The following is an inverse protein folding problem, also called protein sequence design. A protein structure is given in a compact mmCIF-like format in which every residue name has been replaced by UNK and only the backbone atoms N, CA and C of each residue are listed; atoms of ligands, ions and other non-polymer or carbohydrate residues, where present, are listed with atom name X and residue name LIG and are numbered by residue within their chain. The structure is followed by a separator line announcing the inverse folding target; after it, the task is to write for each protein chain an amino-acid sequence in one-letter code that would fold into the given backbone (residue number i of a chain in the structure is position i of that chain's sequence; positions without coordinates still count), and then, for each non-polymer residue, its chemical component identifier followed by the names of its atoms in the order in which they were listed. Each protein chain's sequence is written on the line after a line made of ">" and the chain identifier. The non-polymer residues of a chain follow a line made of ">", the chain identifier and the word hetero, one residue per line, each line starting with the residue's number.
data_IF_680061140601
#
_entry.id   IF_680061140601
#
_cell.length_a   1.000
_cell.length_b   1.000
_cell.length_c   1.000
_cell.angle_alpha   90.00
_cell.angle_beta   90.00
_cell.angle_gamma   90.00
#
_symmetry.space_group_name_H-M   'P 1'
#
loop_
_entity.id
_entity.type
_entity.pdbx_description
1 polymer ?
#
# COMPACT_ATOMS: atom_id res chain seq x y z
N UNK A 1 2.04 -7.58 10.58
CA UNK A 1 3.64 -8.77 10.45
C UNK A 1 3.96 -8.04 9.35
N UNK A 2 5.22 -7.59 9.37
CA UNK A 2 5.87 -7.12 8.05
C UNK A 2 6.99 -8.54 8.24
N UNK A 3 7.33 -8.79 6.37
CA UNK A 3 8.24 -9.60 6.25
C UNK A 3 9.07 -9.52 4.97
N UNK A 4 10.62 -9.26 4.97
CA UNK A 4 10.95 -9.24 4.25
C UNK A 4 12.15 -10.40 3.95
N UNK A 5 11.80 -11.12 2.84
CA UNK A 5 12.97 -12.25 2.20
C UNK A 5 13.86 -11.51 1.91
N UNK A 6 15.41 -12.62 2.49
CA UNK A 6 16.85 -11.81 1.48
C UNK A 6 16.86 -12.16 0.54
N UNK A 7 17.30 -10.97 -0.23
CA UNK A 7 17.47 -11.38 -2.07
C UNK A 7 18.59 -10.13 -2.44
N UNK A 8 19.02 -10.56 -3.72
CA UNK A 8 20.26 -10.52 -3.97
C UNK A 8 19.62 -9.17 -5.13
N UNK A 9 20.17 -8.00 -4.84
CA UNK A 9 19.86 -7.00 -5.78
C UNK A 9 18.52 -6.21 -5.84
N UNK A 10 17.31 -6.69 -5.42
CA UNK A 10 16.16 -6.30 -4.49
C UNK A 10 15.96 -6.33 -3.05
N UNK A 11 14.76 -5.91 -2.97
CA UNK A 11 14.13 -6.43 -1.76
C UNK A 11 12.60 -6.19 -1.95
N UNK A 12 12.20 -7.50 -1.06
CA UNK A 12 10.61 -7.46 -1.61
C UNK A 12 10.13 -7.49 0.53
N UNK A 13 9.22 -6.25 0.81
CA UNK A 13 8.71 -6.22 1.65
C UNK A 13 7.06 -6.35 1.80
N UNK A 14 6.04 -7.35 2.91
CA UNK A 14 5.17 -8.11 2.97
C UNK A 14 4.71 -7.19 4.05
N UNK A 15 3.54 -6.59 4.44
CA UNK A 15 2.85 -6.35 5.66
C UNK A 15 1.32 -6.77 5.40
N UNK A 16 1.22 -8.06 6.42
CA UNK A 16 -0.52 -8.20 6.48
C UNK A 16 -0.67 -7.34 7.76
N UNK A 17 -2.11 -6.86 7.87
CA UNK A 17 -2.60 -6.54 9.07
C UNK A 17 -4.28 -6.99 8.96
N UNK A 18 -4.68 -6.77 10.11
CA UNK A 18 -6.11 -7.68 10.43
C UNK A 18 -6.39 -6.18 11.16
N UNK A 19 -7.90 -5.37 10.59
CA UNK A 19 -8.39 -4.09 10.98
C UNK A 19 -9.91 -4.28 11.76
N UNK A 20 -9.94 -4.19 13.03
CA UNK A 20 -11.29 -3.91 13.45
C UNK A 20 -11.92 -3.03 13.45
N UNK A 21 -13.00 -2.34 13.04
CA UNK A 21 -13.69 -1.33 12.62
C UNK A 21 -14.91 -1.39 13.63
N UNK A 22 -15.19 -0.29 14.81
CA UNK A 22 -16.18 0.20 15.53
C UNK A 22 -16.95 1.42 14.95
N UNK A 23 -17.67 1.66 15.06
CA UNK A 23 -18.64 2.42 14.37
C UNK A 23 -19.16 2.46 15.31
N UNK A 24 -19.74 3.79 16.51
CA UNK A 24 -20.50 4.33 17.61
C UNK A 24 -22.28 4.16 17.32
N UNK A 25 -22.37 3.93 16.03
CA UNK A 25 -24.07 3.84 15.63
C UNK A 25 -24.44 2.49 14.72
N UNK A 26 -23.30 1.46 15.31
CA UNK A 26 -23.42 0.20 14.36
C UNK A 26 -23.18 -0.69 15.49
N UNK A 27 -23.89 -1.81 15.89
CA UNK A 27 -24.01 -3.14 16.10
C UNK A 27 -22.87 -4.11 15.82
N UNK A 28 -22.79 -4.11 14.73
CA UNK A 28 -22.08 -4.92 14.14
C UNK A 28 -20.44 -4.56 14.32
N UNK A 29 -19.38 -5.37 14.20
CA UNK A 29 -18.19 -5.12 14.41
C UNK A 29 -17.29 -5.11 12.91
N UNK A 30 -16.99 -4.59 12.29
CA UNK A 30 -15.93 -4.77 10.78
C UNK A 30 -15.04 -5.51 11.02
N UNK A 31 -14.49 -6.91 9.97
CA UNK A 31 -13.09 -6.61 10.28
C UNK A 31 -12.67 -6.27 8.49
N UNK A 32 -11.33 -6.09 8.49
CA UNK A 32 -10.97 -5.86 7.08
C UNK A 32 -9.56 -6.12 7.27
N UNK A 33 -9.01 -7.13 6.26
CA UNK A 33 -7.89 -7.63 6.13
C UNK A 33 -7.24 -6.39 4.64
N UNK A 34 -5.51 -6.27 5.36
CA UNK A 34 -5.27 -5.53 4.27
C UNK A 34 -3.97 -6.56 3.96
N UNK A 35 -3.30 -6.29 2.93
CA UNK A 35 -2.05 -6.99 2.69
C UNK A 35 -1.23 -5.42 1.35
N UNK A 36 -0.01 -5.36 2.30
CA UNK A 36 0.76 -4.92 1.78
C UNK A 36 1.62 -5.50 1.36
N UNK A 37 2.33 -4.84 -0.27
CA UNK A 37 3.54 -5.24 -0.83
C UNK A 37 4.23 -4.32 -1.59
N UNK A 38 5.51 -4.57 -1.23
CA UNK A 38 6.54 -3.45 -1.53
C UNK A 38 7.98 -4.02 -2.42
N UNK A 39 8.03 -3.82 -3.38
CA UNK A 39 9.86 -4.24 -4.35
C UNK A 39 10.42 -3.12 -4.42
N UNK A 40 11.75 -2.99 -4.07
CA UNK A 40 12.15 -2.20 -4.24
C UNK A 40 13.91 -2.97 -4.99
N UNK A 41 13.74 -2.10 -6.06
CA UNK A 41 15.50 -2.44 -6.59
C UNK A 41 16.06 -1.23 -6.95
N UNK A 42 17.62 -1.31 -5.92
CA UNK A 42 18.42 -0.51 -6.86
C UNK A 42 18.72 -0.33 -7.97
N UNK A 43 19.14 0.97 -8.46
CA UNK A 43 19.71 1.18 -9.88
C UNK A 43 21.44 1.26 -10.16
N UNK A 44 21.67 1.40 -11.11
CA UNK A 44 23.17 1.15 -11.33
C UNK A 44 24.01 2.25 -10.28
N UNK A 45 23.16 3.97 -10.04
CA UNK A 45 23.35 4.55 -8.98
C UNK A 45 23.07 4.53 -8.31
N UNK A 46 23.80 4.10 -6.76
CA UNK A 46 23.62 3.99 -5.40
C UNK A 46 22.01 4.68 -4.87
N UNK A 47 22.12 5.77 -5.50
CA UNK A 47 20.98 6.98 -5.26
C UNK A 47 19.79 7.41 -5.49
N UNK A 48 19.49 6.26 -6.73
CA UNK A 48 18.51 5.46 -7.39
C UNK A 48 18.12 4.02 -7.36
N UNK A 49 16.53 3.95 -6.86
CA UNK A 49 16.09 2.92 -6.46
C UNK A 49 14.73 2.78 -7.54
N UNK A 50 14.06 2.01 -8.00
CA UNK A 50 13.11 1.23 -8.68
C UNK A 50 11.78 1.08 -7.27
N UNK A 51 10.69 1.74 -7.36
CA UNK A 51 9.88 1.39 -6.34
C UNK A 51 8.38 0.89 -7.17
N UNK A 52 8.05 -0.14 -6.60
CA UNK A 52 6.73 -0.56 -6.83
C UNK A 52 5.81 -1.26 -5.50
N UNK A 53 4.90 -0.71 -5.61
CA UNK A 53 3.81 -1.55 -4.17
C UNK A 53 2.39 -1.46 -4.72
N UNK A 54 2.03 -2.70 -4.02
CA UNK A 54 0.62 -2.75 -4.21
C UNK A 54 -0.34 -3.02 -2.57
N UNK A 55 -1.03 -2.37 -2.50
CA UNK A 55 -1.56 -2.38 -1.77
C UNK A 55 -3.30 -2.81 -1.67
N UNK A 56 -3.65 -4.47 -1.26
CA UNK A 56 -5.57 -4.84 -1.10
C UNK A 56 -5.66 -4.50 0.20
N UNK A 57 -7.10 -4.43 -0.31
CA UNK A 57 -8.05 -4.01 0.93
C UNK A 57 -9.37 -4.80 0.81
N UNK A 58 -9.35 -5.98 1.81
CA UNK A 58 -10.17 -7.18 1.68
C UNK A 58 -11.34 -6.84 2.63
N UNK A 59 -12.79 -6.45 2.76
CA UNK A 59 -13.19 -6.70 3.57
C UNK A 59 -14.18 -7.97 3.89
N UNK A 60 -13.92 -8.73 5.53
CA UNK A 60 -14.28 -9.94 5.62
C UNK A 60 -15.71 -10.06 5.97
N UNK A 61 -16.57 -9.43 6.19
CA UNK A 61 -17.76 -9.28 6.65
C UNK A 61 -18.88 -8.03 6.22
N UNK A 62 -20.24 -8.51 6.06
CA UNK A 62 -20.74 -7.53 5.93
C UNK A 62 -21.15 -6.56 7.36
N UNK A 63 -22.11 -5.31 7.56
CA UNK A 63 -22.05 -4.91 8.56
C UNK A 63 -22.78 -3.79 8.31
N UNK A 64 -23.67 -3.50 9.29
CA UNK A 64 -25.12 -2.12 9.07
C UNK A 64 -24.38 -1.23 8.60
N UNK A 65 -23.65 -0.12 9.10
CA UNK A 65 -22.82 0.41 8.46
C UNK A 65 -22.44 0.22 6.90
N UNK A 66 -22.45 0.05 6.07
CA UNK A 66 -22.14 -0.13 4.85
C UNK A 66 -20.91 -0.67 4.47
N UNK A 67 -20.51 -1.98 5.57
CA UNK A 67 -19.52 -2.18 4.99
C UNK A 67 -20.37 -3.38 4.27
N UNK A 68 -19.29 -4.08 2.72
CA UNK A 68 -19.64 -4.97 2.39
C UNK A 68 -18.87 -6.06 2.22
N UNK A 69 -19.19 -7.76 2.21
CA UNK A 69 -17.91 -8.70 2.24
C UNK A 69 -16.93 -8.28 0.97
N UNK A 70 -16.12 -8.45 0.69
CA UNK A 70 -15.00 -8.54 -0.77
C UNK A 70 -13.74 -7.33 -0.81
N UNK A 71 -13.33 -7.58 -2.11
CA UNK A 71 -12.90 -6.90 -2.50
C UNK A 71 -13.03 -5.38 -2.78
N UNK A 72 -12.59 -4.50 -1.49
CA UNK A 72 -13.29 -3.19 -1.41
C UNK A 72 -12.14 -1.91 -2.16
N UNK A 73 -10.63 -2.08 -2.12
CA UNK A 73 -9.89 -1.41 -2.75
C UNK A 73 -8.55 -2.15 -2.87
N UNK A 74 -7.83 -1.70 -4.23
CA UNK A 74 -6.64 -1.49 -4.26
C UNK A 74 -6.05 -0.74 -5.12
N UNK A 75 -4.69 -0.43 -4.32
CA UNK A 75 -3.81 0.57 -4.95
C UNK A 75 -2.41 -0.07 -4.92
N UNK A 76 -2.51 0.54 -6.47
CA UNK A 76 -0.91 -0.24 -7.04
C UNK A 76 -0.35 1.23 -7.51
N UNK A 77 1.12 0.94 -7.00
CA UNK A 77 2.38 1.86 -7.21
C UNK A 77 3.01 1.87 -8.26
N UNK A 78 3.90 2.72 -9.13
CA UNK A 78 5.17 2.00 -9.95
C UNK A 78 5.39 3.87 -9.93
N UNK A 79 7.05 3.78 -9.14
CA UNK A 79 7.95 4.65 -9.61
C UNK A 79 9.57 4.41 -9.30
N UNK A 80 10.20 5.59 -9.21
CA UNK A 80 11.38 5.60 -8.88
C UNK A 80 11.30 6.61 -7.67
N UNK A 81 12.31 5.62 -6.79
CA UNK A 81 12.79 6.95 -5.30
C UNK A 81 14.51 6.84 -5.34
N UNK A 82 14.91 8.16 -4.86
CA UNK A 82 15.70 8.34 -4.66
C UNK A 82 16.29 8.53 -3.41
N UNK A 83 17.30 8.41 -2.81
CA UNK A 83 18.31 8.61 -1.28
C UNK A 83 18.81 10.10 -1.64
N UNK A 84 18.08 11.17 -0.70
CA UNK A 84 18.51 12.66 -0.70
C UNK A 84 19.61 12.44 0.87
N UNK A 85 19.93 11.90 1.09
CA UNK A 85 21.07 11.68 2.01
C UNK A 85 22.56 10.47 1.86
N UNK A 86 23.51 10.57 2.69
CA UNK A 86 24.52 9.46 2.43
C UNK A 86 24.18 8.35 3.42
N UNK A 87 23.29 8.33 4.05
CA UNK A 87 22.61 7.69 5.18
C UNK A 87 21.65 6.75 4.89
N UNK A 88 20.87 6.82 3.90
CA UNK A 88 19.52 6.41 3.32
C UNK A 88 18.60 6.63 4.04
N UNK A 89 18.49 7.50 5.06
CA UNK A 89 17.62 7.67 5.91
C UNK A 89 16.32 8.65 5.56
N UNK A 90 16.61 9.00 3.97
CA UNK A 90 15.83 10.36 3.79
C UNK A 90 15.48 9.53 2.15
N UNK A 91 14.62 9.30 1.99
CA UNK A 91 13.96 8.90 0.82
C UNK A 91 12.86 9.26 -0.10
N UNK A 92 12.85 10.16 -1.03
CA UNK A 92 11.89 10.69 -2.36
C UNK A 92 11.56 9.81 -3.10
N UNK A 93 10.24 9.49 -3.18
CA UNK A 93 9.84 8.66 -4.17
C UNK A 93 8.60 9.34 -4.90
N UNK A 94 8.31 9.33 -6.51
CA UNK A 94 7.67 9.82 -8.11
C UNK A 94 7.22 8.69 -8.61
N UNK A 95 5.97 8.41 -9.15
CA UNK A 95 5.41 7.77 -9.48
C UNK A 95 4.42 8.10 -9.91
N UNK A 96 3.52 6.88 -10.41
CA UNK A 96 1.81 6.70 -11.04
C UNK A 96 1.53 6.14 -9.91
N UNK A 97 0.46 6.14 -9.13
CA UNK A 97 -0.90 5.59 -8.76
C UNK A 97 -1.89 4.84 -9.25
N UNK A 98 -2.53 4.07 -9.51
CA UNK A 98 -3.82 3.30 -9.95
C UNK A 98 -4.13 3.19 -7.88
N UNK A 99 -5.47 3.72 -8.56
CA UNK A 99 -6.29 3.42 -6.58
C UNK A 99 -7.75 2.59 -7.81
N UNK A 100 -8.28 1.41 -7.59
CA UNK A 100 -9.54 0.63 -7.92
C UNK A 100 -10.24 0.96 -6.16
N UNK A 101 -11.43 1.52 -6.44
CA UNK A 101 -12.32 0.98 -5.70
C UNK A 101 -13.69 0.60 -5.93
N UNK A 102 -13.87 -0.31 -5.27
CA UNK A 102 -15.28 -1.04 -5.65
C UNK A 102 -16.16 -0.30 -4.35
N UNK A 103 -17.34 0.00 -4.91
CA UNK A 103 -18.84 1.15 -4.77
C UNK A 103 -19.94 0.55 -5.04
N UNK A 104 -20.93 0.79 -4.26
CA UNK A 104 -22.66 -0.07 -4.88
C UNK A 104 -22.74 0.94 -5.86
N UNK A 105 -22.52 0.40 -7.21
CA UNK A 105 -22.79 0.98 -8.78
C UNK A 105 -21.86 0.67 -9.61
N UNK A 106 -20.70 1.98 -10.47
CA UNK A 106 -19.98 1.53 -11.23
C UNK A 106 -18.62 1.59 -10.04
N UNK A 107 -17.89 0.60 -10.34
CA UNK A 107 -16.06 0.76 -10.17
C UNK A 107 -15.62 1.91 -10.28
N UNK A 108 -14.72 2.88 -9.58
CA UNK A 108 -14.18 3.91 -9.76
C UNK A 108 -12.42 3.83 -9.40
N UNK A 109 -11.52 3.86 -11.03
CA UNK A 109 -10.42 3.88 -11.23
C UNK A 109 -10.15 5.64 -11.18
N UNK A 110 -9.10 5.50 -10.12
CA UNK A 110 -8.27 6.75 -10.03
C UNK A 110 -7.35 6.63 -10.68
N UNK A 111 -6.43 8.07 -10.90
CA UNK A 111 -5.25 8.08 -11.76
C UNK A 111 -4.46 8.96 -11.38
N UNK A 112 -3.36 8.51 -10.13
CA UNK A 112 -2.93 9.99 -9.50
C UNK A 112 -1.11 9.94 -10.06
N UNK A 113 -0.59 11.40 -9.72
CA UNK A 113 0.60 11.37 -9.25
C UNK A 113 1.09 11.75 -8.23
N UNK A 114 2.10 10.55 -8.01
CA UNK A 114 2.35 9.88 -6.58
C UNK A 114 3.27 11.15 -5.80
N UNK A 115 3.56 11.66 -4.55
CA UNK A 115 4.64 12.04 -4.04
C UNK A 115 4.87 11.38 -2.93
N UNK A 116 5.69 10.86 -2.71
CA UNK A 116 6.35 10.49 -1.32
C UNK A 116 7.29 10.36 -0.39
N UNK A 117 7.31 11.36 0.90
CA UNK A 117 8.95 11.37 0.91
C UNK A 117 8.83 10.34 2.40
N UNK A 118 10.00 9.68 2.55
CA UNK A 118 9.88 8.37 3.47
C UNK A 118 10.99 8.59 4.38
N UNK A 119 10.79 8.53 5.52
CA UNK A 119 11.88 9.50 6.86
C UNK A 119 11.92 7.92 7.54
N UNK A 120 13.41 7.60 7.77
CA UNK A 120 13.70 6.29 8.72
C UNK A 120 14.72 7.07 9.82
N UNK A 121 14.12 6.12 11.50
CA UNK A 121 14.95 6.99 12.01
C UNK A 121 15.57 5.66 13.27
#
# INVERSE_FOLDING_TARGET
>A
MTWTPPSDGYTLSFRSRLEERFVEDADDMGWRFRQFAKYTRPMESKARYLSAWDEVFFDLNDTDFGQDFGLRQNRAFLGIGFFLDSEHSLAFEVGYLNQWLSRPGDDRMYHALSLNLLLTF
#
